data_IF_755221325969
#
_entry.id   IF_755221325969
#
_cell.length_a   1.000
_cell.length_b   1.000
_cell.length_c   1.000
_cell.angle_alpha   90.00
_cell.angle_beta   90.00
_cell.angle_gamma   90.00
#
_symmetry.space_group_name_H-M   'P 1'
#
loop_
_entity.id
_entity.type
_entity.pdbx_description
1 polymer ?
#
# COMPACT_ATOMS: atom_id res chain seq x y z
N UNK A 1 10.42 -11.75 -3.24
CA UNK A 1 9.62 -12.75 -4.17
C UNK A 1 8.10 -11.47 -5.01
N UNK A 2 8.42 -10.77 -5.88
CA UNK A 2 7.85 -9.96 -6.27
C UNK A 2 6.23 -10.47 -7.23
N UNK A 3 5.00 -10.05 -7.06
CA UNK A 3 4.14 -10.34 -8.36
C UNK A 3 4.14 -10.23 -9.48
N UNK A 4 5.11 -9.57 -10.17
CA UNK A 4 5.49 -9.49 -11.76
C UNK A 4 6.24 -10.67 -11.98
N UNK A 5 7.33 -11.48 -10.96
CA UNK A 5 7.86 -12.22 -11.17
C UNK A 5 7.14 -13.92 -10.99
N UNK A 6 5.99 -13.64 -10.36
CA UNK A 6 5.52 -14.73 -10.03
C UNK A 6 5.47 -15.46 -11.77
N UNK A 7 5.42 -14.98 -13.16
CA UNK A 7 5.26 -16.14 -14.04
C UNK A 7 6.69 -17.57 -14.20
N UNK A 8 7.42 -17.44 -13.00
CA UNK A 8 8.26 -17.98 -12.66
C UNK A 8 8.02 -19.42 -12.24
N UNK A 9 7.88 -20.52 -12.74
CA UNK A 9 7.72 -22.02 -12.23
C UNK A 9 8.08 -21.58 -10.52
N UNK A 10 9.41 -21.50 -10.01
CA UNK A 10 10.27 -21.78 -9.41
C UNK A 10 9.22 -20.78 -7.81
N UNK A 11 9.00 -19.17 -8.10
CA UNK A 11 7.66 -18.61 -7.52
C UNK A 11 6.78 -19.51 -7.28
N UNK A 12 5.79 -19.47 -7.97
CA UNK A 12 4.48 -20.15 -7.92
C UNK A 12 5.00 -21.31 -7.00
N UNK A 13 5.75 -22.36 -6.95
CA UNK A 13 5.70 -23.24 -6.08
C UNK A 13 5.88 -22.94 -4.62
N UNK A 14 7.08 -21.91 -4.48
CA UNK A 14 7.17 -21.09 -3.10
C UNK A 14 6.23 -20.11 -2.57
N UNK A 15 5.37 -19.77 -3.35
CA UNK A 15 3.81 -18.78 -3.18
C UNK A 15 3.13 -19.33 -2.11
N UNK A 16 2.75 -20.54 -2.11
CA UNK A 16 2.14 -20.93 -1.17
C UNK A 16 2.84 -20.93 0.72
N UNK A 17 3.84 -21.23 0.28
CA UNK A 17 4.46 -21.54 1.68
C UNK A 17 5.06 -20.21 2.30
N UNK A 18 5.37 -19.31 1.22
CA UNK A 18 5.68 -17.87 1.91
C UNK A 18 4.39 -17.35 1.86
N UNK A 19 3.38 -16.77 1.32
CA UNK A 19 2.14 -16.69 1.61
C UNK A 19 1.37 -17.04 3.15
N UNK A 20 1.77 -18.52 3.64
CA UNK A 20 1.59 -18.86 4.71
C UNK A 20 2.61 -18.57 5.73
N UNK A 21 3.59 -18.05 5.88
CA UNK A 21 4.89 -17.73 6.43
C UNK A 21 4.22 -16.08 7.10
N UNK A 22 3.63 -15.12 5.91
CA UNK A 22 2.99 -13.86 6.16
C UNK A 22 2.53 -14.43 7.14
N UNK A 23 0.97 -15.09 6.72
CA UNK A 23 0.25 -14.71 7.83
C UNK A 23 0.12 -14.87 9.22
N UNK A 24 1.63 -15.42 9.79
CA UNK A 24 1.98 -15.22 11.07
C UNK A 24 2.55 -14.52 11.67
N UNK A 25 2.41 -13.22 10.89
CA UNK A 25 2.98 -12.02 11.18
C UNK A 25 1.93 -11.26 11.88
N UNK A 26 2.38 -10.80 13.27
CA UNK A 26 1.35 -9.99 13.98
C UNK A 26 1.65 -8.19 13.15
N UNK A 27 0.60 -8.16 12.83
CA UNK A 27 0.37 -6.60 12.04
C UNK A 27 -1.37 -6.71 11.26
N UNK A 28 -0.97 -5.32 10.73
CA UNK A 28 -1.70 -4.70 9.18
C UNK A 28 -1.36 -4.61 8.12
N UNK A 29 -1.92 -5.94 7.23
CA UNK A 29 -1.51 -5.34 5.84
C UNK A 29 -2.89 -4.08 5.60
N UNK A 30 -2.34 -3.18 5.10
CA UNK A 30 -3.53 -2.63 4.00
C UNK A 30 -2.98 -2.10 2.54
N UNK A 31 -3.88 -2.21 2.23
CA UNK A 31 -4.07 -2.16 0.56
C UNK A 31 -4.60 -0.91 0.24
N UNK A 32 -4.21 -0.26 -0.59
CA UNK A 32 -5.20 1.51 -0.60
C UNK A 32 -5.37 1.29 -1.83
N UNK A 33 -6.16 0.92 -2.99
CA UNK A 33 -6.50 1.63 -4.52
C UNK A 33 -7.18 2.70 -4.93
N UNK A 34 -6.08 3.32 -5.13
CA UNK A 34 -6.46 4.92 -5.84
C UNK A 34 -7.23 5.00 -7.08
N UNK A 35 -8.37 5.52 -7.72
CA UNK A 35 -8.60 5.66 -8.89
C UNK A 35 -7.89 6.62 -9.99
N UNK A 36 -6.89 6.21 -10.50
CA UNK A 36 -6.32 6.62 -11.52
C UNK A 36 -6.83 8.30 -12.31
N UNK A 37 -8.12 8.38 -12.64
CA UNK A 37 -8.29 9.48 -12.53
C UNK A 37 -8.03 10.88 -11.72
N UNK A 38 -8.24 10.63 -10.77
CA UNK A 38 -7.52 11.57 -9.62
C UNK A 38 -5.94 11.52 -9.66
N UNK A 39 -5.01 12.16 -10.15
CA UNK A 39 -3.75 12.39 -10.11
C UNK A 39 -3.55 13.43 -9.12
N UNK A 40 -4.28 14.04 -7.80
CA UNK A 40 -3.77 15.05 -7.26
C UNK A 40 -5.50 14.26 -5.92
N UNK A 41 -4.39 13.86 -4.93
CA UNK A 41 -4.96 13.11 -3.77
C UNK A 41 -4.36 14.01 -2.46
N UNK A 42 -3.41 13.98 -2.02
CA UNK A 42 -2.53 14.69 -1.26
C UNK A 42 -2.16 16.48 -1.60
N UNK A 43 -2.00 16.45 -2.98
CA UNK A 43 -1.37 17.95 -3.30
C UNK A 43 -2.66 18.45 -3.97
N UNK A 44 -2.39 19.95 -4.59
CA UNK A 44 -3.06 20.28 -6.04
C UNK A 44 -2.07 20.78 -7.14
N UNK A 45 -2.97 20.83 -8.09
CA UNK A 45 -1.80 21.61 -9.17
C UNK A 45 -1.00 22.55 -9.01
N UNK A 46 0.01 23.11 -9.03
CA UNK A 46 1.16 23.92 -8.57
C UNK A 46 0.91 24.39 -7.43
N UNK A 47 1.17 23.58 -6.26
CA UNK A 47 1.66 23.75 -4.92
C UNK A 47 2.75 22.86 -4.77
N UNK A 48 3.22 22.49 -5.18
CA UNK A 48 4.53 21.83 -5.03
C UNK A 48 5.09 22.57 -4.48
N UNK A 49 5.89 23.83 -4.44
CA UNK A 49 7.13 24.33 -4.16
C UNK A 49 6.48 25.25 -2.62
N UNK A 50 5.19 25.53 -2.71
CA UNK A 50 4.70 25.88 -1.26
C UNK A 50 5.12 24.64 0.19
N UNK A 51 4.43 23.47 -0.79
CA UNK A 51 4.16 22.02 0.39
C UNK A 51 6.32 22.22 0.65
N UNK A 52 6.96 22.22 -0.41
CA UNK A 52 8.31 21.63 -0.40
C UNK A 52 9.08 22.82 0.25
N UNK A 53 8.49 23.78 0.62
CA UNK A 53 8.93 24.94 1.63
C UNK A 53 8.76 24.80 2.99
N UNK A 54 7.31 24.40 2.85
CA UNK A 54 6.75 24.22 4.53
C UNK A 54 6.93 23.53 5.22
N UNK A 55 7.59 22.10 4.51
CA UNK A 55 8.11 20.79 5.03
C UNK A 55 10.10 20.52 5.17
N UNK A 56 10.14 22.03 4.52
CA UNK A 56 12.14 22.33 4.35
C UNK A 56 12.54 21.26 3.36
N UNK A 57 11.70 20.80 2.25
CA UNK A 57 12.36 19.74 1.69
C UNK A 57 13.34 20.52 0.54
N UNK A 58 14.26 19.59 0.19
CA UNK A 58 15.69 20.84 -0.77
C UNK A 58 15.80 20.05 -1.62
N UNK A 59 14.98 18.46 -2.39
CA UNK A 59 14.81 18.61 -4.06
C UNK A 59 14.10 19.14 -4.69
N UNK A 60 15.11 19.48 -5.84
CA UNK A 60 13.80 19.47 -6.68
C UNK A 60 12.73 18.51 -7.78
N UNK A 61 11.03 18.96 -7.06
CA UNK A 61 10.18 17.21 -7.78
C UNK A 61 9.88 17.81 -8.53
N UNK A 62 9.68 16.98 -9.56
CA UNK A 62 8.17 17.42 -11.01
C UNK A 62 7.11 16.66 -9.91
N UNK A 63 6.01 17.35 -10.73
CA UNK A 63 4.68 17.88 -9.91
C UNK A 63 4.28 16.13 -9.53
N UNK A 64 3.98 15.45 -10.51
CA UNK A 64 3.58 13.98 -10.53
C UNK A 64 4.42 13.26 -9.13
N UNK A 65 5.58 13.51 -9.66
CA UNK A 65 6.67 12.57 -8.36
C UNK A 65 6.45 13.07 -6.78
N UNK A 66 6.49 14.88 -6.81
CA UNK A 66 5.74 14.98 -5.56
C UNK A 66 4.85 14.70 -5.08
N UNK A 67 3.72 14.85 -5.41
CA UNK A 67 2.40 14.08 -5.25
C UNK A 67 2.27 12.62 -5.22
N UNK A 68 3.23 11.30 -5.37
CA UNK A 68 3.19 10.28 -5.30
C UNK A 68 3.85 10.09 -4.25
N UNK A 69 4.95 11.03 -3.93
CA UNK A 69 6.18 10.80 -2.76
C UNK A 69 4.53 11.47 -1.02
N UNK A 70 4.21 12.74 -1.11
CA UNK A 70 3.08 13.20 -1.00
C UNK A 70 2.41 12.51 0.02
N UNK A 71 1.74 11.55 -1.34
CA UNK A 71 0.38 10.88 -1.06
C UNK A 71 0.91 9.23 -0.01
N UNK A 72 1.98 8.66 -0.34
CA UNK A 72 2.45 7.71 -0.03
C UNK A 72 3.10 8.45 1.60
N UNK A 73 3.45 9.80 1.97
CA UNK A 73 4.19 9.94 3.25
C UNK A 73 2.82 10.20 4.48
N UNK A 74 1.53 10.85 3.83
CA UNK A 74 0.49 11.25 4.14
C UNK A 74 -0.22 9.87 4.65
N UNK A 75 -0.78 9.14 4.04
CA UNK A 75 -1.06 7.49 4.08
C UNK A 75 -0.32 7.04 5.11
N UNK A 76 1.10 6.92 5.41
CA UNK A 76 2.11 6.55 6.50
C UNK A 76 1.86 7.11 7.55
N UNK A 77 1.94 8.55 7.54
CA UNK A 77 1.91 9.17 9.07
C UNK A 77 0.12 9.42 9.82
N UNK A 78 -0.77 8.41 8.65
CA UNK A 78 -2.56 8.32 9.48
C UNK A 78 -2.03 7.22 10.08
N UNK A 79 -1.60 5.90 8.97
CA UNK A 79 -1.35 4.41 9.95
C UNK A 79 -0.83 5.00 11.03
N UNK A 80 0.39 5.66 10.87
CA UNK A 80 0.99 5.42 12.03
C UNK A 80 0.64 6.10 12.96
N UNK A 81 -0.30 7.21 13.01
CA UNK A 81 -1.13 7.59 13.95
C UNK A 81 -2.37 7.12 15.10
N UNK A 82 -2.69 5.98 14.39
CA UNK A 82 -3.32 4.74 14.52
C UNK A 82 -2.81 3.83 15.36
N UNK A 83 -1.93 3.72 15.33
CA UNK A 83 -1.32 2.15 16.20
C UNK A 83 0.25 2.70 16.83
N UNK A 84 0.43 3.95 16.58
CA UNK A 84 1.74 4.49 17.62
C UNK A 84 1.03 5.01 18.87
N UNK A 85 2.14 4.29 19.74
CA UNK A 85 2.03 4.73 21.23
C UNK A 85 3.19 6.11 21.68
N UNK A 86 3.13 6.75 22.44
CA UNK A 86 4.18 7.25 23.27
C UNK A 86 5.42 6.72 23.27
N UNK A 87 6.61 7.08 22.48
CA UNK A 87 7.91 5.74 22.10
C UNK A 87 8.30 5.69 21.35
N UNK A 88 6.84 4.97 20.40
CA UNK A 88 7.12 4.03 19.39
C UNK A 88 8.24 4.54 18.48
N UNK A 89 9.01 3.64 18.42
CA UNK A 89 10.08 3.97 16.87
C UNK A 89 9.71 3.22 16.16
N UNK A 90 9.60 3.73 14.91
CA UNK A 90 9.17 3.61 13.44
C UNK A 90 10.46 3.26 12.68
N UNK A 91 10.53 2.21 11.73
CA UNK A 91 11.41 1.82 10.67
C UNK A 91 10.40 1.54 9.87
N UNK A 92 10.40 2.32 8.50
CA UNK A 92 9.55 2.48 7.10
C UNK A 92 10.91 1.64 6.22
N UNK A 93 10.11 0.13 5.74
CA UNK A 93 11.01 -0.11 4.95
C UNK A 93 10.25 -0.19 3.36
N UNK A 94 10.86 0.33 2.33
CA UNK A 94 10.43 0.71 1.01
C UNK A 94 11.08 0.15 -0.39
N UNK A 95 10.62 -0.95 -1.03
CA UNK A 95 11.51 -1.11 -2.58
C UNK A 95 11.88 0.12 -3.12
N UNK A 96 12.62 0.22 -4.04
CA UNK A 96 13.98 1.13 -5.09
C UNK A 96 12.84 1.80 -5.82
N UNK A 97 11.84 2.63 -4.38
CA UNK A 97 10.31 3.83 -5.91
C UNK A 97 11.29 4.97 -5.90
N UNK A 98 10.56 5.29 -6.81
CA UNK A 98 11.41 6.77 -7.46
C UNK A 98 11.15 8.14 -6.41
N UNK A 99 10.44 7.82 -5.18
CA UNK A 99 10.54 8.65 -4.61
C UNK A 99 11.58 8.77 -3.16
N UNK A 100 12.48 7.28 -3.58
CA UNK A 100 13.90 7.21 -2.81
C UNK A 100 15.02 6.90 -3.71
N UNK A 101 14.39 7.18 -5.05
CA UNK A 101 15.67 6.76 -5.99
C UNK A 101 17.22 7.79 -5.57
N UNK A 102 17.08 8.14 -4.96
CA UNK A 102 19.01 9.12 -4.54
C UNK A 102 18.73 9.01 -3.15
N UNK A 103 19.90 9.86 -2.21
CA UNK A 103 20.21 9.73 -1.07
C UNK A 103 19.39 11.43 -0.61
N UNK A 104 19.20 12.02 -1.86
CA UNK A 104 18.34 13.74 -1.54
C UNK A 104 17.17 13.49 -1.31
N UNK A 105 16.46 12.63 -2.21
CA UNK A 105 15.41 12.30 -2.33
C UNK A 105 14.70 11.37 -1.00
N UNK A 106 15.84 10.33 -0.61
CA UNK A 106 15.69 9.71 0.70
C UNK A 106 15.49 10.64 1.55
N UNK A 107 16.67 11.66 1.91
CA UNK A 107 16.58 11.98 2.65
C UNK A 107 15.20 13.70 2.78
N UNK A 108 14.62 14.04 2.09
CA UNK A 108 13.12 14.72 1.36
C UNK A 108 12.08 13.62 2.02
N UNK A 109 11.95 12.51 1.33
CA UNK A 109 10.99 11.94 2.13
C UNK A 109 11.49 11.20 3.52
N UNK A 110 12.12 11.44 4.00
CA UNK A 110 12.10 10.89 5.61
C UNK A 110 12.04 12.53 6.79
N UNK A 111 12.54 13.45 5.78
CA UNK A 111 11.88 14.38 6.47
C UNK A 111 10.46 14.58 6.44
N UNK A 112 9.81 14.67 5.16
CA UNK A 112 8.34 15.02 5.01
C UNK A 112 7.88 13.59 5.70
N UNK A 113 8.85 12.71 6.06
CA UNK A 113 7.40 11.45 6.59
C UNK A 113 7.47 11.73 8.38
N UNK A 114 8.41 12.41 8.70
CA UNK A 114 8.67 12.84 10.30
C UNK A 114 8.07 13.80 10.74
N UNK A 115 7.53 15.06 9.67
CA UNK A 115 6.94 16.22 10.11
C UNK A 115 5.68 16.05 9.73
N UNK A 116 5.15 15.11 8.64
CA UNK A 116 3.79 14.68 8.35
C UNK A 116 3.35 13.98 9.94
N UNK A 117 4.14 13.29 10.39
CA UNK A 117 3.52 12.32 11.33
C UNK A 117 3.19 13.16 12.71
N UNK A 118 4.44 13.98 13.12
CA UNK A 118 4.30 14.84 13.99
C UNK A 118 2.70 15.94 14.03
N UNK A 119 2.02 16.10 12.85
CA UNK A 119 0.69 16.54 12.21
C UNK A 119 -0.16 16.04 12.73
N UNK A 120 -0.30 14.52 12.77
CA UNK A 120 -0.96 13.89 12.95
C UNK A 120 -0.99 12.90 14.48
N UNK A 121 -0.14 13.23 15.10
CA UNK A 121 -0.05 12.27 16.36
C UNK A 121 0.00 13.38 17.22
N UNK A 122 -0.20 13.56 18.30
CA UNK A 122 -0.83 14.11 20.04
C UNK A 122 0.39 13.38 20.51
N UNK A 123 1.46 12.76 20.37
CA UNK A 123 2.22 12.32 21.42
C UNK A 123 3.57 12.07 20.43
N UNK A 124 4.47 12.16 21.66
CA UNK A 124 6.10 11.97 21.33
C UNK A 124 6.18 10.75 20.71
N UNK A 125 7.04 10.84 19.10
CA UNK A 125 7.21 9.66 18.52
C UNK A 125 8.53 9.12 19.28
N UNK A 126 9.29 7.91 19.05
CA UNK A 126 10.94 7.50 18.91
C UNK A 126 11.30 8.06 17.80
N UNK A 127 12.73 7.02 17.41
CA UNK A 127 13.73 7.20 16.39
C UNK A 127 12.80 6.46 15.23
N UNK A 128 12.50 7.43 14.33
CA UNK A 128 12.23 7.36 13.05
C UNK A 128 13.43 7.04 11.66
N UNK A 129 13.52 5.68 11.11
CA UNK A 129 13.77 5.57 10.09
C UNK A 129 13.51 5.17 8.76
N UNK A 130 14.23 5.76 7.68
CA UNK A 130 13.56 5.13 6.37
C UNK A 130 14.81 4.49 5.87
N UNK A 131 14.30 2.95 5.14
CA UNK A 131 15.28 1.81 4.95
C UNK A 131 14.80 1.38 3.81
N UNK A 132 15.69 1.34 2.50
CA UNK A 132 15.31 0.62 1.11
C UNK A 132 15.64 -0.82 0.80
N UNK A 133 14.93 -1.53 0.40
CA UNK A 133 15.44 -2.74 -0.24
C UNK A 133 17.18 -3.03 -0.19
N UNK A 134 17.62 -2.51 -0.81
CA UNK A 134 18.87 -2.20 -1.79
C UNK A 134 20.17 -2.34 -0.42
N UNK A 135 19.58 -1.60 0.96
CA UNK A 135 20.47 -1.45 2.53
C UNK A 135 20.14 -2.98 2.86
N UNK A 136 19.80 -4.18 2.57
CA UNK A 136 19.75 -5.29 3.21
C UNK A 136 20.70 -6.01 1.54
N UNK A 137 21.87 -5.94 1.97
CA UNK A 137 22.86 -7.18 0.93
C UNK A 137 22.69 -8.32 1.09
N UNK A 138 22.78 -9.32 2.76
CA UNK A 138 23.37 -10.63 2.60
C UNK A 138 21.51 -11.06 2.79
N UNK A 139 20.97 -10.97 3.73
CA UNK A 139 19.76 -11.24 4.57
C UNK A 139 18.27 -11.47 3.58
N UNK A 140 18.13 -10.24 2.16
CA UNK A 140 16.88 -9.83 1.87
C UNK A 140 15.53 -10.15 2.42
N UNK A 141 15.70 -9.86 4.19
CA UNK A 141 14.75 -9.48 5.19
C UNK A 141 13.66 -8.86 4.30
N UNK A 142 14.26 -7.46 3.70
CA UNK A 142 13.74 -6.10 3.65
C UNK A 142 13.16 -6.74 1.85
N UNK A 143 13.70 -7.34 1.22
CA UNK A 143 12.62 -8.14 0.23
C UNK A 143 11.64 -8.80 0.23
N UNK A 144 11.72 -9.81 0.88
CA UNK A 144 10.50 -10.43 2.19
C UNK A 144 9.40 -9.63 2.06
N UNK A 145 9.67 -9.11 3.41
CA UNK A 145 9.06 -8.33 4.07
C UNK A 145 8.27 -7.09 2.73
N UNK A 146 9.22 -6.52 1.80
CA UNK A 146 8.17 -5.55 0.69
C UNK A 146 7.65 -6.48 -0.09
N UNK A 147 7.77 -7.75 -0.27
CA UNK A 147 7.31 -8.73 -0.89
C UNK A 147 5.45 -8.64 -1.03
N UNK A 148 5.45 -8.72 0.62
CA UNK A 148 4.00 -8.91 0.73
C UNK A 148 2.86 -8.30 0.58
N UNK A 149 3.46 -6.47 0.78
CA UNK A 149 2.36 -5.75 0.54
C UNK A 149 2.52 -5.64 -1.23
N UNK A 150 3.67 -5.73 -2.20
CA UNK A 150 3.39 -5.86 -3.63
C UNK A 150 2.87 -7.00 -4.53
N UNK A 151 2.00 -8.28 -3.50
CA UNK A 151 1.72 -9.44 -3.81
C UNK A 151 -0.05 -8.85 -4.01
N UNK A 152 -0.25 -8.31 -2.78
CA UNK A 152 -1.36 -7.50 -2.50
C UNK A 152 -1.74 -6.46 -3.40
N UNK A 153 -0.83 -5.28 -3.49
CA UNK A 153 -0.73 -4.44 -4.66
C UNK A 153 -1.24 -5.08 -5.83
N UNK A 154 -0.32 -5.85 -6.41
CA UNK A 154 -0.67 -6.32 -7.56
C UNK A 154 -2.14 -7.74 -7.77
N UNK A 155 -2.28 -8.23 -6.87
CA UNK A 155 -3.66 -8.90 -7.09
C UNK A 155 -4.57 -7.69 -7.03
N UNK A 156 -4.56 -6.65 -5.86
CA UNK A 156 -5.36 -6.10 -5.98
C UNK A 156 -5.97 -5.25 -7.70
N UNK A 157 -4.42 -4.99 -8.24
CA UNK A 157 -4.69 -3.97 -9.41
C UNK A 157 -5.72 -5.23 -10.15
N UNK A 158 -5.38 -6.20 -10.36
CA UNK A 158 -5.96 -6.93 -11.50
C UNK A 158 -7.59 -7.00 -10.56
N UNK A 159 -7.89 -7.35 -9.88
CA UNK A 159 -9.17 -7.60 -8.88
C UNK A 159 -9.82 -6.66 -9.58
N UNK A 160 -9.34 -4.92 -9.42
CA UNK A 160 -10.04 -3.86 -9.63
C UNK A 160 -10.56 -3.68 -10.65
N UNK A 161 -9.18 -3.75 -11.61
CA UNK A 161 -9.49 -3.62 -13.17
C UNK A 161 -10.87 -4.40 -13.46
N UNK A 162 -11.24 -5.81 -13.37
CA UNK A 162 -12.32 -6.63 -13.97
C UNK A 162 -13.09 -6.29 -12.69
N UNK A 163 -13.23 -5.44 -12.19
CA UNK A 163 -14.34 -5.28 -11.14
C UNK A 163 -14.86 -3.81 -11.83
N UNK A 164 -14.10 -3.15 -12.68
CA UNK A 164 -14.73 -2.42 -13.51
C UNK A 164 -15.37 -2.56 -14.58
N UNK A 165 -15.00 -3.38 -15.46
CA UNK A 165 -15.44 -3.99 -16.61
C UNK A 165 -16.34 -5.13 -16.56
N UNK A 166 -16.16 -6.14 -15.26
CA UNK A 166 -17.05 -7.42 -15.89
C UNK A 166 -18.35 -7.54 -13.68
N UNK A 167 -17.89 -6.43 -13.61
CA UNK A 167 -18.53 -6.90 -12.49
C UNK A 167 -20.40 -6.52 -12.27
N UNK A 168 -20.85 -7.51 -11.01
CA UNK A 168 -22.19 -6.80 -11.51
C UNK A 168 -22.68 -6.39 -9.86
N UNK A 169 -23.17 -5.32 -9.91
CA UNK A 169 -23.54 -4.39 -8.74
C UNK A 169 -24.61 -5.42 -7.99
N UNK A 170 -24.26 -5.95 -6.58
CA UNK A 170 -25.02 -6.27 -5.61
C UNK A 170 -26.02 -5.48 -5.34
N UNK A 171 -25.25 -4.42 -4.78
CA UNK A 171 -26.09 -3.28 -3.72
C UNK A 171 -25.17 -2.44 -3.75
N UNK A 172 -25.55 -0.67 -3.40
CA UNK A 172 -25.01 0.36 -3.31
C UNK A 172 -23.55 0.49 -2.99
N UNK A 173 -22.39 -0.73 -2.08
CA UNK A 173 -21.46 -0.92 -1.57
C UNK A 173 -21.50 -2.21 -1.48
N UNK A 174 -21.79 -3.18 -2.53
CA UNK A 174 -21.37 -4.84 -3.21
C UNK A 174 -21.18 -5.21 -4.22
N UNK A 175 -19.98 -5.57 -4.91
CA UNK A 175 -19.97 -5.45 -6.41
C UNK A 175 -19.74 -6.99 -6.39
N UNK A 176 -20.17 -7.87 -7.10
CA UNK A 176 -19.24 -9.37 -7.53
C UNK A 176 -18.41 -9.23 -8.55
N UNK A 177 -17.51 -10.29 -9.01
CA UNK A 177 -16.76 -10.17 -9.97
C UNK A 177 -17.33 -11.28 -10.83
N UNK A 178 -17.80 -11.56 -11.77
CA UNK A 178 -17.88 -12.27 -12.88
C UNK A 178 -17.29 -13.65 -13.54
N UNK A 179 -15.65 -13.00 -13.63
CA UNK A 179 -14.83 -13.35 -14.52
C UNK A 179 -13.53 -13.74 -14.03
N UNK A 180 -13.54 -14.91 -13.83
CA UNK A 180 -11.98 -16.01 -13.52
C UNK A 180 -11.03 -14.65 -13.26
N UNK A 181 -9.94 -14.49 -12.11
CA UNK A 181 -8.77 -14.40 -11.88
C UNK A 181 -8.09 -15.14 -12.48
N UNK A 182 -6.67 -14.46 -12.95
CA UNK A 182 -5.58 -15.40 -13.32
C UNK A 182 -5.27 -16.58 -12.06
N UNK A 183 -4.83 -17.29 -12.49
CA UNK A 183 -4.44 -18.29 -11.54
C UNK A 183 -3.29 -17.17 -10.17
N UNK A 184 -2.24 -16.94 -10.37
CA UNK A 184 -1.92 -16.06 -9.35
C UNK A 184 -2.49 -15.17 -8.80
N UNK A 185 -3.18 -14.59 -9.03
CA UNK A 185 -3.67 -13.59 -8.49
C UNK A 185 -4.67 -14.45 -7.63
N UNK A 186 -5.42 -15.10 -8.09
CA UNK A 186 -6.49 -16.20 -7.46
C UNK A 186 -6.00 -16.66 -5.73
N UNK A 187 -4.96 -16.84 -5.92
CA UNK A 187 -3.96 -17.84 -4.96
C UNK A 187 -4.09 -16.33 -3.78
N UNK A 188 -3.20 -15.40 -4.26
CA UNK A 188 -3.36 -14.24 -3.01
C UNK A 188 -4.79 -13.76 -3.40
N UNK A 189 -5.46 -13.98 -3.51
CA UNK A 189 -6.52 -13.62 -3.15
C UNK A 189 -7.37 -14.49 -1.79
N UNK A 190 -7.28 -15.87 -2.55
CA UNK A 190 -8.06 -16.83 -1.18
C UNK A 190 -7.19 -16.03 0.37
N UNK A 191 -5.68 -16.25 -0.02
CA UNK A 191 -4.67 -15.78 0.84
C UNK A 191 -5.02 -14.54 1.40
N UNK A 192 -5.88 -13.28 0.60
CA UNK A 192 -6.07 -12.08 1.41
C UNK A 192 -7.45 -11.87 2.00
N UNK A 193 -8.06 -12.91 2.02
CA UNK A 193 -9.88 -12.60 2.01
C UNK A 193 -9.56 -13.79 3.38
N UNK A 194 -8.79 -14.54 3.17
CA UNK A 194 -8.71 -15.74 4.58
C UNK A 194 -8.79 -15.07 6.20
N UNK A 195 -9.74 -14.88 6.73
CA UNK A 195 -9.65 -14.52 8.27
C UNK A 195 -9.37 -15.17 9.35
N UNK A 196 -8.89 -16.33 8.66
CA UNK A 196 -7.93 -16.73 10.20
C UNK A 196 -6.28 -16.74 9.97
N UNK A 197 -6.08 -15.77 10.12
CA UNK A 197 -4.49 -15.44 10.07
C UNK A 197 -4.32 -14.16 11.22
N UNK A 198 -2.47 -13.91 11.79
CA UNK A 198 -2.82 -13.01 12.79
C UNK A 198 -2.27 -11.75 11.93
N UNK A 199 -1.79 -11.67 10.78
CA UNK A 199 -1.93 -10.81 9.90
C UNK A 199 -3.34 -10.19 9.41
N UNK A 200 -3.87 -9.19 9.93
CA UNK A 200 -5.16 -8.83 9.57
C UNK A 200 -5.08 -8.04 8.16
N UNK A 201 -5.86 -8.55 7.10
CA UNK A 201 -5.94 -7.65 6.29
C UNK A 201 -6.78 -6.97 5.39
N UNK A 202 -6.72 -5.87 4.91
CA UNK A 202 -7.75 -4.97 5.00
C UNK A 202 -7.54 -4.13 3.50
N UNK A 203 -8.48 -4.07 2.75
CA UNK A 203 -8.53 -3.01 1.16
C UNK A 203 -9.00 -1.89 1.75
N UNK A 204 -8.98 -0.43 1.28
CA UNK A 204 -9.62 0.69 1.49
C UNK A 204 -9.60 0.83 -0.71
N UNK A 205 -11.00 0.99 -1.32
CA UNK A 205 -10.60 1.43 -2.22
C UNK A 205 -11.27 3.08 -2.11
N UNK A 206 -10.66 4.35 -2.95
CA UNK A 206 -10.79 5.14 -3.10
C UNK A 206 -11.25 5.75 -4.61
N UNK A 207 -12.84 5.56 -4.66
CA UNK A 207 -12.88 5.58 -6.17
C UNK A 207 -13.52 7.01 -5.94
N UNK A 208 -13.87 7.49 -7.12
CA UNK A 208 -14.33 8.87 -7.98
C UNK A 208 -15.61 8.66 -8.02
N UNK A 209 -16.54 9.48 -7.36
CA UNK A 209 -18.22 9.25 -7.95
C UNK A 209 -18.53 10.87 -8.01
N UNK A 210 -18.54 11.54 -9.26
CA UNK A 210 -18.74 12.71 -9.51
C UNK A 210 -17.44 13.68 -9.05
N UNK A 211 -17.59 14.38 -7.87
CA UNK A 211 -16.91 15.48 -7.68
C UNK A 211 -16.89 15.35 -6.26
N UNK A 212 -16.89 13.91 -5.67
CA UNK A 212 -17.08 13.54 -4.33
C UNK A 212 -15.75 12.21 -4.20
N UNK A 213 -15.12 12.04 -3.41
CA UNK A 213 -14.79 10.47 -2.84
C UNK A 213 -15.45 9.47 -2.49
N UNK A 214 -15.23 8.54 -2.40
CA UNK A 214 -16.02 7.16 -1.69
C UNK A 214 -15.18 6.21 -1.01
N UNK A 215 -15.07 6.15 -0.19
CA UNK A 215 -14.03 5.59 0.88
C UNK A 215 -15.07 4.11 1.06
N UNK A 216 -14.93 2.51 0.80
CA UNK A 216 -15.45 1.46 0.86
C UNK A 216 -14.18 0.18 1.16
N UNK A 217 -14.93 -0.26 2.14
CA UNK A 217 -14.42 -1.62 2.26
C UNK A 217 -15.21 -2.74 1.16
N UNK A 218 -13.91 -3.78 0.77
CA UNK A 218 -14.33 -4.42 -0.22
C UNK A 218 -14.14 -6.03 0.49
N UNK A 219 -14.97 -7.05 0.60
CA UNK A 219 -14.92 -8.50 0.72
C UNK A 219 -15.83 -9.25 -0.15
N UNK A 220 -15.25 -10.33 -0.17
CA UNK A 220 -15.68 -11.34 -1.30
C UNK A 220 -16.81 -12.15 -0.40
N UNK A 221 -17.89 -12.26 -1.00
CA UNK A 221 -18.77 -13.03 -1.00
C UNK A 221 -18.59 -14.49 -0.72
N UNK A 222 -18.40 -15.74 0.17
CA UNK A 222 -18.26 -17.01 0.44
C UNK A 222 -19.62 -17.44 -0.27
N UNK A 223 -19.44 -17.76 -1.75
CA UNK A 223 -20.19 -18.87 -2.56
C UNK A 223 -20.96 -20.18 -1.70
N UNK A 224 -20.73 -20.34 -0.26
CA UNK A 224 -21.25 -21.58 0.21
C UNK A 224 -22.26 -21.20 0.92
N UNK A 225 -23.02 -20.02 1.26
CA UNK A 225 -24.14 -19.63 1.64
C UNK A 225 -25.51 -19.29 0.79
N UNK A 226 -25.37 -20.38 0.04
CA UNK A 226 -26.75 -20.89 -0.46
C UNK A 226 -26.86 -22.46 -0.31
N UNK A 227 -27.56 -22.78 0.72
CA UNK A 227 -28.20 -24.03 1.05
C UNK A 227 -29.49 -24.00 0.32
#
# INVERSE_FOLDING_TARGET
MSYKRLGDPKRQFALDAFLSAASQLDGHLVAIAVDKKKKWLSTQPNSSEKIRAMLGLKCVWNPMAFEDMIRKVQIAAILISLWSKPGTNVTWITDQDAFVANGKRHDDALTAVARMTSLYNTHPMGVFRLNTTDQDEDSRDYEDLCAIPDLAAGMMADVTMRLTKDSVRISDYKRALNSNLPDKAEIIADWFWASNTRLRKTLITIETEGEKYRVQPVWMSDSSAAS
#
